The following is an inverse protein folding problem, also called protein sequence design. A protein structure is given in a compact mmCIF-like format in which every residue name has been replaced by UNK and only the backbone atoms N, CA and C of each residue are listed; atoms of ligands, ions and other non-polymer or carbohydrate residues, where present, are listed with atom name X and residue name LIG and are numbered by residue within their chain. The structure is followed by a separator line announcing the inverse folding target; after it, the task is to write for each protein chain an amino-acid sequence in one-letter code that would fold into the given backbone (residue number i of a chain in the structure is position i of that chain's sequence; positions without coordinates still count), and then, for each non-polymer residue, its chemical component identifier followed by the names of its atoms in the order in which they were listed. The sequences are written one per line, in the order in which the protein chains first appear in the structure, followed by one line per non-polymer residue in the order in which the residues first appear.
data_IF_546940363603
#
_entry.id   IF_546940363603
#
_cell.length_a   1.000
_cell.length_b   1.000
_cell.length_c   1.000
_cell.angle_alpha   90.00
_cell.angle_beta   90.00
_cell.angle_gamma   90.00
#
_symmetry.space_group_name_H-M   'P 1'
#
loop_
_entity.id
_entity.type
_entity.pdbx_description
1 polymer ?
#
# COMPACT_ATOMS: atom_id res chain seq x y z
N UNK A 1 26.84 -4.68 13.58
CA UNK A 1 25.89 -3.90 12.71
C UNK A 1 24.82 -4.34 12.28
N UNK A 2 23.42 -4.23 12.89
CA UNK A 2 22.39 -5.32 12.73
C UNK A 2 21.43 -4.19 11.27
N UNK A 3 21.86 -5.01 10.26
CA UNK A 3 21.36 -4.84 8.85
C UNK A 3 20.14 -4.31 8.82
N UNK A 4 20.24 -3.53 7.49
CA UNK A 4 19.14 -2.49 7.37
C UNK A 4 17.42 -2.99 6.74
N UNK A 5 16.82 -1.99 6.99
CA UNK A 5 15.16 -2.64 6.69
C UNK A 5 15.01 -1.86 5.45
N UNK A 6 15.85 -2.82 4.25
CA UNK A 6 15.60 -2.76 2.82
C UNK A 6 14.21 -3.17 2.88
N UNK A 7 13.24 -2.07 1.43
CA UNK A 7 11.84 -2.94 1.41
C UNK A 7 11.78 -4.06 1.02
N UNK A 8 11.47 -4.91 1.25
CA UNK A 8 11.86 -6.06 0.89
C UNK A 8 11.03 -6.81 -0.28
N UNK A 9 9.55 -6.16 -0.57
CA UNK A 9 9.06 -5.59 -1.47
C UNK A 9 8.13 -4.97 -1.50
N UNK A 10 7.70 -3.87 -2.75
CA UNK A 10 7.00 -2.90 -2.32
C UNK A 10 5.24 -3.19 -2.46
N UNK A 11 4.33 -2.57 -2.30
CA UNK A 11 2.90 -2.97 -2.16
C UNK A 11 2.69 -3.03 -3.47
N UNK A 12 3.18 -2.19 -4.64
CA UNK A 12 2.80 -2.48 -6.16
C UNK A 12 3.69 -4.01 -6.36
N UNK A 13 4.88 -4.18 -6.42
CA UNK A 13 5.32 -5.54 -6.40
C UNK A 13 4.68 -7.10 -5.84
N UNK A 14 4.23 -6.76 -5.08
CA UNK A 14 3.63 -7.68 -3.84
C UNK A 14 1.83 -7.94 -4.60
N UNK A 15 1.34 -6.76 -5.10
CA UNK A 15 0.18 -7.07 -5.68
C UNK A 15 0.00 -7.61 -6.65
N UNK A 16 1.28 -7.33 -7.76
CA UNK A 16 1.64 -7.43 -9.16
C UNK A 16 1.91 -9.47 -9.65
N UNK A 17 2.86 -9.47 -8.09
CA UNK A 17 3.13 -10.94 -8.44
C UNK A 17 2.01 -11.92 -7.75
N UNK A 18 1.00 -11.39 -7.18
CA UNK A 18 -0.08 -12.27 -6.49
C UNK A 18 -1.44 -11.97 -7.60
N UNK A 19 -1.43 -10.94 -8.36
CA UNK A 19 -2.38 -10.52 -9.05
C UNK A 19 -3.72 -10.16 -7.99
N UNK A 20 -3.29 -9.39 -7.28
CA UNK A 20 -3.93 -8.34 -6.20
C UNK A 20 -4.24 -6.89 -6.54
N UNK A 21 -4.42 -7.07 -7.80
CA UNK A 21 -4.48 -5.57 -8.49
C UNK A 21 -5.28 -4.60 -8.10
N UNK A 22 -6.52 -5.05 -7.42
CA UNK A 22 -7.82 -4.54 -7.26
C UNK A 22 -7.46 -3.89 -5.52
N UNK A 23 -6.22 -4.62 -4.91
CA UNK A 23 -5.79 -3.61 -3.89
C UNK A 23 -5.05 -2.07 -4.16
N UNK A 24 -4.40 -2.07 -5.42
CA UNK A 24 -3.89 -0.95 -5.59
C UNK A 24 -4.84 0.22 -6.30
N UNK A 25 -5.64 -0.45 -6.94
CA UNK A 25 -6.96 0.55 -7.24
C UNK A 25 -7.80 1.54 -6.23
N UNK A 26 -7.46 1.17 -5.05
CA UNK A 26 -8.13 1.59 -3.65
C UNK A 26 -6.85 2.56 -3.33
N UNK A 27 -6.15 2.78 -3.63
CA UNK A 27 -5.37 3.82 -3.25
C UNK A 27 -5.66 5.49 -3.88
N UNK A 28 -5.90 6.22 -2.71
CA UNK A 28 -6.38 7.76 -2.61
C UNK A 28 -5.57 8.16 -3.59
N UNK A 29 -5.89 8.95 -5.10
CA UNK A 29 -5.72 9.19 -5.99
C UNK A 29 -4.88 11.05 -5.37
N UNK A 30 -5.57 11.95 -4.80
CA UNK A 30 -4.78 12.89 -4.00
C UNK A 30 -4.36 13.24 -2.58
N UNK A 31 -5.18 12.47 -1.62
CA UNK A 31 -4.75 12.43 -0.19
C UNK A 31 -3.73 11.79 0.58
N UNK A 32 -2.65 10.76 -0.52
CA UNK A 32 -1.62 10.56 -0.16
C UNK A 32 -0.34 11.61 -0.72
N UNK A 33 -0.68 12.18 -1.60
CA UNK A 33 0.50 13.73 -1.91
C UNK A 33 1.40 12.81 -2.92
N UNK A 34 2.57 13.24 -3.31
CA UNK A 34 3.45 12.63 -3.94
C UNK A 34 4.12 10.69 -3.30
N UNK A 35 3.41 10.56 -2.58
CA UNK A 35 3.58 9.20 -1.92
C UNK A 35 2.57 8.06 -3.12
N UNK A 36 3.73 6.41 -3.57
CA UNK A 36 3.56 5.95 -4.15
C UNK A 36 3.41 4.64 -3.55
N UNK A 37 2.78 3.66 -4.60
CA UNK A 37 2.81 2.04 -3.66
C UNK A 37 3.97 1.56 -3.99
N UNK A 38 4.68 2.03 -5.06
CA UNK A 38 6.07 1.59 -5.17
C UNK A 38 7.31 2.11 -4.04
N UNK A 39 6.87 3.21 -3.27
CA UNK A 39 7.69 3.48 -2.27
C UNK A 39 7.38 3.37 -1.12
N UNK A 40 6.23 2.35 -0.75
CA UNK A 40 5.68 1.91 0.09
C UNK A 40 6.14 0.35 0.51
N UNK A 41 6.41 -0.29 1.69
CA UNK A 41 6.46 -1.96 1.46
C UNK A 41 4.96 -2.53 1.87
N UNK A 42 4.62 -3.51 1.21
CA UNK A 42 3.67 -4.17 1.25
C UNK A 42 3.48 -5.08 3.09
N UNK A 43 4.04 -4.40 3.36
CA UNK A 43 4.31 -4.51 5.34
C UNK A 43 4.59 -3.60 6.26
N UNK A 44 4.40 -2.46 5.57
CA UNK A 44 4.35 -0.93 5.93
C UNK A 44 3.51 -0.91 7.13
N UNK A 45 3.64 -0.56 8.28
CA UNK A 45 2.63 -0.25 9.38
C UNK A 45 1.96 1.38 8.74
N UNK A 46 2.73 2.07 8.02
CA UNK A 46 2.13 3.96 8.14
C UNK A 46 0.65 3.52 7.79
N UNK A 47 -0.11 4.80 8.31
CA UNK A 47 -1.38 4.84 7.99
C UNK A 47 -1.66 5.62 6.37
N UNK A 48 -2.00 4.95 5.54
CA UNK A 48 -2.35 5.71 4.41
C UNK A 48 -4.11 6.06 4.13
N UNK A 49 -4.71 6.94 3.21
CA UNK A 49 -5.91 7.26 2.73
C UNK A 49 -6.00 5.88 1.35
N UNK A 50 -7.20 5.58 2.00
CA UNK A 50 -7.39 4.69 0.30
C UNK A 50 -9.20 5.06 0.19
N UNK A 51 -9.61 4.71 -1.23
CA UNK A 51 -10.90 5.29 -1.61
C UNK A 51 -11.39 3.84 -1.70
N UNK A 52 -12.58 3.40 -2.12
CA UNK A 52 -13.26 2.84 -2.49
C UNK A 52 -14.11 2.57 -3.89
N UNK A 53 -14.48 2.19 -4.66
CA UNK A 53 -14.97 2.69 -5.70
C UNK A 53 -16.64 3.09 -5.58
N UNK A 54 -17.09 2.57 -4.32
CA UNK A 54 -18.26 3.52 -4.31
C UNK A 54 -18.35 4.83 -3.51
N UNK A 55 -16.94 5.57 -3.51
CA UNK A 55 -16.19 7.08 -2.78
C UNK A 55 -16.17 6.94 -1.60
N UNK A 56 -16.55 5.96 -0.61
CA UNK A 56 -15.76 6.45 0.71
C UNK A 56 -13.64 5.98 0.52
N UNK A 57 -13.61 6.97 2.52
CA UNK A 57 -12.56 7.29 1.88
C UNK A 57 -12.07 6.78 3.37
N UNK A 58 -10.91 6.45 3.52
CA UNK A 58 -10.49 5.46 5.12
C UNK A 58 -9.06 5.84 4.82
N UNK A 59 -8.57 5.92 6.24
CA UNK A 59 -6.55 5.58 6.54
C UNK A 59 -6.90 4.50 7.04
N UNK A 60 -6.10 3.87 6.96
CA UNK A 60 -5.05 1.93 7.16
C UNK A 60 -4.36 1.76 6.80
N UNK A 61 -3.62 0.96 7.65
CA UNK A 61 -2.45 1.02 7.35
C UNK A 61 -1.97 -0.34 6.17
N UNK A 62 -0.95 0.16 5.80
CA UNK A 62 -1.02 -0.98 4.56
C UNK A 62 -0.50 -2.63 4.60
N UNK A 63 0.24 -2.91 5.74
CA UNK A 63 -0.34 -4.42 6.14
C UNK A 63 -1.57 -4.72 6.47
N UNK A 64 -2.32 -4.29 6.97
CA UNK A 64 -3.80 -4.71 7.67
C UNK A 64 -4.65 -4.58 6.00
N UNK A 65 -4.11 -4.43 4.80
CA UNK A 65 -4.56 -4.43 3.71
C UNK A 65 -3.95 -5.47 2.51
N UNK A 66 -2.72 -6.06 3.27
CA UNK A 66 -2.03 -7.09 2.38
C UNK A 66 -2.12 -8.19 3.15
N UNK A 67 -1.97 -8.38 4.07
CA UNK A 67 -2.58 -9.29 5.34
C UNK A 67 -4.40 -9.93 5.14
N UNK A 68 -4.51 -10.78 3.46
CA UNK A 68 -5.39 -11.60 3.65
C UNK A 68 -5.33 -13.18 4.23
#
# INVERSE_FOLDING_TARGET
MKGGWALRISLYDYCAERNELALLTQWHPVKNGPLTPRQVSYGSRQKIWWLCPKGHEWQAAVYTRTKG
#
